data_IF_054202483482
#
_entry.id   IF_054202483482
#
_cell.length_a   1.000
_cell.length_b   1.000
_cell.length_c   1.000
_cell.angle_alpha   90.00
_cell.angle_beta   90.00
_cell.angle_gamma   90.00
#
_symmetry.space_group_name_H-M   'P 1'
#
loop_
_entity.id
_entity.type
_entity.pdbx_description
1 polymer ?
#
# COMPACT_ATOMS: atom_id res chain seq x y z
N UNK A 1 -0.62 -22.02 13.98
CA UNK A 1 -0.94 -22.17 12.70
C UNK A 1 -0.38 -21.39 11.60
N UNK A 2 0.42 -21.59 10.41
CA UNK A 2 0.99 -20.83 9.86
C UNK A 2 -0.34 -20.26 8.62
N UNK A 3 0.07 -18.91 8.07
CA UNK A 3 -0.93 -17.93 7.76
C UNK A 3 0.27 -17.92 6.09
N UNK A 4 -0.81 -18.10 5.00
CA UNK A 4 -0.04 -17.99 3.34
C UNK A 4 -1.24 -17.06 2.80
N UNK A 5 -0.32 -16.15 1.89
CA UNK A 5 -0.92 -15.03 1.09
C UNK A 5 -1.13 -16.48 -0.30
N UNK A 6 -2.90 -16.35 -0.73
CA UNK A 6 -3.56 -17.46 -1.52
C UNK A 6 -4.28 -16.80 -3.14
N UNK A 7 -4.33 -15.35 -2.79
CA UNK A 7 -4.88 -15.04 -4.01
C UNK A 7 -4.56 -13.39 -4.04
N UNK A 8 -4.32 -12.71 -4.65
CA UNK A 8 -4.09 -11.14 -4.74
C UNK A 8 -5.20 -10.93 -6.47
N UNK A 9 -5.43 -9.44 -6.06
CA UNK A 9 -6.62 -8.79 -6.99
C UNK A 9 -6.12 -6.91 -7.10
N UNK A 10 -5.81 -6.57 -8.26
CA UNK A 10 -6.17 -5.17 -8.13
C UNK A 10 -6.42 -4.37 -8.99
N UNK A 11 -6.89 -2.98 -8.48
CA UNK A 11 -7.66 -2.12 -10.22
C UNK A 11 -7.20 -0.57 -9.81
N UNK A 12 -7.47 0.16 -10.75
CA UNK A 12 -6.65 1.47 -11.02
C UNK A 12 -7.65 2.05 -12.37
N UNK A 13 -7.64 3.03 -11.74
CA UNK A 13 -9.17 3.87 -12.32
C UNK A 13 -8.68 3.56 -13.69
N UNK A 14 -9.74 4.14 -14.81
CA UNK A 14 -9.59 4.18 -16.04
C UNK A 14 -8.63 5.24 -16.45
N UNK A 15 -8.81 6.29 -16.20
CA UNK A 15 -8.36 8.04 -16.72
C UNK A 15 -6.66 7.37 -16.19
N UNK A 16 -5.95 7.17 -16.68
CA UNK A 16 -4.10 7.37 -17.39
C UNK A 16 -3.90 8.74 -17.36
N UNK A 17 -2.86 9.66 -16.72
CA UNK A 17 -2.61 10.73 -17.00
C UNK A 17 -1.23 10.84 -16.82
N UNK A 18 -0.48 10.98 -18.01
CA UNK A 18 0.82 11.51 -18.28
C UNK A 18 1.61 12.67 -17.70
N UNK A 19 2.64 12.63 -17.51
CA UNK A 19 3.22 13.85 -17.07
C UNK A 19 3.25 14.85 -18.27
N UNK A 20 3.12 15.27 -19.32
CA UNK A 20 2.68 16.25 -20.66
C UNK A 20 1.50 16.45 -20.06
N UNK A 21 0.54 15.39 -20.09
CA UNK A 21 -1.08 15.66 -19.94
C UNK A 21 -1.10 16.70 -18.12
N UNK A 22 -0.36 16.72 -17.33
CA UNK A 22 -0.04 17.11 -16.25
C UNK A 22 0.62 18.74 -16.05
N UNK A 23 1.52 18.89 -17.13
CA UNK A 23 1.92 19.93 -18.09
C UNK A 23 0.96 21.02 -18.38
N UNK A 24 -0.07 20.21 -19.43
CA UNK A 24 -1.05 21.23 -19.34
C UNK A 24 -2.19 22.45 -18.26
N UNK A 25 -2.02 21.69 -17.48
CA UNK A 25 -2.72 22.37 -15.65
C UNK A 25 -1.69 23.38 -15.01
N UNK A 26 -0.58 22.64 -15.15
CA UNK A 26 0.34 23.28 -14.60
C UNK A 26 2.08 23.52 -14.57
N UNK A 27 2.81 24.10 -14.04
CA UNK A 27 4.00 24.56 -14.75
C UNK A 27 4.64 23.28 -14.24
N UNK A 28 4.99 22.25 -14.82
CA UNK A 28 5.64 21.10 -15.27
C UNK A 28 6.17 20.46 -16.36
N UNK A 29 6.79 19.25 -16.38
CA UNK A 29 7.26 18.39 -17.59
C UNK A 29 7.56 17.44 -17.38
N UNK A 30 7.57 16.29 -18.26
CA UNK A 30 7.90 15.05 -18.15
C UNK A 30 9.53 14.55 -17.75
N UNK A 31 10.34 15.46 -18.20
CA UNK A 31 11.68 15.38 -17.92
C UNK A 31 11.97 15.80 -16.47
N UNK A 32 11.40 16.96 -15.71
CA UNK A 32 11.06 17.76 -14.57
C UNK A 32 10.73 16.23 -13.74
N UNK A 33 9.36 15.80 -13.72
CA UNK A 33 9.05 14.44 -13.02
C UNK A 33 9.55 13.49 -13.12
N UNK A 34 10.26 12.96 -14.33
CA UNK A 34 10.65 11.80 -14.60
C UNK A 34 11.95 11.40 -14.15
N UNK A 35 12.70 12.71 -14.09
CA UNK A 35 14.31 12.51 -13.73
C UNK A 35 14.35 12.66 -11.83
N UNK A 36 13.32 12.77 -11.56
CA UNK A 36 13.21 12.84 -9.78
C UNK A 36 12.56 11.87 -8.89
N UNK A 37 11.71 11.18 -9.61
CA UNK A 37 10.91 10.29 -9.57
C UNK A 37 10.78 8.59 -9.66
N UNK A 38 10.99 8.68 -11.07
CA UNK A 38 10.85 7.75 -12.41
C UNK A 38 9.31 7.57 -12.73
N UNK A 39 8.55 8.68 -12.29
CA UNK A 39 7.06 8.61 -12.82
C UNK A 39 6.81 9.38 -14.24
N UNK A 40 6.06 8.31 -14.88
CA UNK A 40 6.14 8.83 -16.79
C UNK A 40 4.51 8.86 -16.44
N UNK A 41 3.36 8.04 -15.83
CA UNK A 41 2.04 8.25 -15.47
C UNK A 41 1.76 7.73 -14.03
N UNK A 42 0.32 8.09 -13.84
CA UNK A 42 -0.48 7.87 -12.85
C UNK A 42 -1.96 7.37 -12.89
N UNK A 43 -2.96 6.93 -12.48
CA UNK A 43 -4.25 6.70 -12.56
C UNK A 43 -4.91 7.62 -11.57
N UNK A 44 -5.75 8.47 -12.30
CA UNK A 44 -6.99 9.43 -11.46
C UNK A 44 -8.03 9.04 -11.64
N UNK A 45 -9.17 8.65 -10.23
CA UNK A 45 -10.34 8.33 -10.45
C UNK A 45 -11.09 9.93 -10.75
N UNK A 46 -12.00 9.51 -11.49
CA UNK A 46 -12.86 10.61 -11.95
C UNK A 46 -14.48 10.01 -11.69
N UNK A 47 -14.93 8.62 -12.15
CA UNK A 47 -16.48 8.35 -11.54
C UNK A 47 -16.19 7.03 -10.43
N UNK A 48 -14.44 6.33 -10.64
CA UNK A 48 -14.61 5.52 -9.54
C UNK A 48 -14.33 6.19 -8.26
N UNK A 49 -14.61 4.80 -7.17
CA UNK A 49 -14.46 5.25 -5.56
C UNK A 49 -13.61 4.43 -5.06
N UNK A 50 -13.08 4.77 -3.54
CA UNK A 50 -12.41 3.92 -2.94
C UNK A 50 -12.81 2.85 -3.12
N UNK A 51 -14.25 2.77 -2.64
CA UNK A 51 -14.95 1.57 -2.11
C UNK A 51 -14.94 0.75 -3.45
N UNK A 52 -15.59 0.85 -4.44
CA UNK A 52 -15.78 0.59 -5.67
C UNK A 52 -14.24 0.04 -6.28
N UNK A 53 -13.09 0.38 -6.21
CA UNK A 53 -11.88 -0.10 -6.78
C UNK A 53 -11.74 -0.69 -5.75
N UNK A 54 -11.62 -0.95 -4.61
CA UNK A 54 -11.45 -2.23 -3.44
C UNK A 54 -12.14 -3.33 -3.27
N UNK A 55 -13.24 -2.91 -3.68
CA UNK A 55 -14.87 -4.14 -3.82
C UNK A 55 -13.94 -4.95 -5.97
N UNK A 56 -13.69 -4.26 -6.52
CA UNK A 56 -13.09 -5.28 -7.68
C UNK A 56 -11.63 -5.82 -7.25
N UNK A 57 -10.81 -4.98 -7.04
CA UNK A 57 -9.79 -5.57 -6.26
C UNK A 57 -9.82 -6.99 -5.68
N UNK A 58 -10.89 -6.78 -4.43
CA UNK A 58 -11.24 -8.25 -3.41
C UNK A 58 -11.95 -9.28 -4.10
N UNK A 59 -12.83 -8.92 -5.22
CA UNK A 59 -13.39 -9.84 -6.12
C UNK A 59 -12.06 -10.46 -6.64
N UNK A 60 -11.14 -10.23 -7.51
CA UNK A 60 -10.27 -10.54 -8.29
C UNK A 60 -9.36 -11.61 -6.83
N UNK A 61 -8.69 -10.96 -5.98
CA UNK A 61 -8.12 -11.47 -5.12
C UNK A 61 -9.11 -12.98 -4.58
N UNK A 62 -10.12 -12.79 -3.96
CA UNK A 62 -11.13 -14.42 -4.06
C UNK A 62 -11.03 -15.35 -4.84
N UNK A 63 -11.40 -14.38 -6.26
CA UNK A 63 -11.53 -15.78 -7.64
C UNK A 63 -10.16 -15.94 -7.82
N UNK A 64 -9.23 -15.64 -7.23
CA UNK A 64 -7.42 -15.80 -7.53
C UNK A 64 -7.19 -16.74 -6.54
N UNK A 65 -7.70 -16.86 -5.34
CA UNK A 65 -7.77 -17.78 -4.04
C UNK A 65 -8.50 -19.32 -4.25
N UNK A 66 -9.82 -18.93 -5.40
CA UNK A 66 -10.43 -19.98 -5.26
C UNK A 66 -11.57 -20.17 -4.03
N UNK A 67 -11.68 -19.22 -3.34
CA UNK A 67 -12.33 -18.82 -2.36
C UNK A 67 -13.68 -18.15 -2.31
N UNK A 68 -15.18 -18.39 -1.73
CA UNK A 68 -15.80 -17.65 -1.36
C UNK A 68 -16.05 -16.62 -0.66
N UNK A 69 -16.71 -15.61 -0.92
CA UNK A 69 -16.92 -14.64 -0.09
C UNK A 69 -17.81 -14.62 1.40
N UNK A 70 -18.69 -16.04 1.36
CA UNK A 70 -19.07 -16.55 2.06
C UNK A 70 -18.11 -16.95 3.65
N UNK A 71 -17.08 -17.62 3.00
CA UNK A 71 -15.79 -18.27 4.01
C UNK A 71 -14.87 -17.11 4.33
N UNK A 72 -14.90 -16.20 3.92
CA UNK A 72 -14.15 -14.66 4.57
C UNK A 72 -14.56 -14.32 6.28
N UNK A 73 -13.57 -14.74 6.88
CA UNK A 73 -14.03 -15.01 8.12
C UNK A 73 -13.50 -13.17 8.84
N UNK A 74 -12.45 -12.55 8.47
CA UNK A 74 -12.10 -11.06 8.77
C UNK A 74 -11.60 -9.99 7.14
N UNK A 75 -12.19 -9.19 6.98
CA UNK A 75 -11.85 -8.44 6.29
C UNK A 75 -10.97 -6.95 7.07
N UNK A 76 -10.27 -6.61 6.28
CA UNK A 76 -8.97 -5.52 6.78
C UNK A 76 -8.54 -5.06 5.68
N UNK A 77 -9.08 -3.14 5.70
CA UNK A 77 -8.67 -2.43 4.82
C UNK A 77 -8.14 -1.04 5.29
N UNK A 78 -6.90 -1.03 4.44
CA UNK A 78 -5.64 0.16 5.22
C UNK A 78 -5.97 1.36 4.37
N UNK A 79 -6.58 2.53 4.33
CA UNK A 79 -6.71 3.80 3.47
C UNK A 79 -6.54 4.67 4.09
N UNK A 80 -6.33 5.68 3.87
CA UNK A 80 -6.25 7.51 4.58
C UNK A 80 -7.10 8.04 3.59
N UNK A 81 -7.77 7.04 2.30
CA UNK A 81 -8.66 8.37 1.75
C UNK A 81 -9.92 7.79 1.36
N UNK A 82 -10.95 7.21 2.08
CA UNK A 82 -11.90 6.06 2.44
C UNK A 82 -12.69 7.11 1.87
N UNK A 83 -13.99 6.96 1.14
CA UNK A 83 -15.16 7.96 0.43
C UNK A 83 -15.70 8.23 1.86
N UNK A 84 -15.83 7.79 2.44
CA UNK A 84 -17.08 7.60 3.89
C UNK A 84 -16.10 7.93 5.35
N UNK A 85 -16.21 8.44 6.13
CA UNK A 85 -15.97 8.64 7.55
C UNK A 85 -16.30 7.31 8.61
N UNK A 86 -17.92 7.23 7.97
CA UNK A 86 -18.47 6.10 8.84
C UNK A 86 -19.71 5.72 7.54
N UNK A 87 -19.71 4.57 7.61
CA UNK A 87 -18.71 3.44 8.03
C UNK A 87 -18.19 2.81 7.33
N UNK A 88 -16.89 2.85 7.87
CA UNK A 88 -15.53 2.36 7.10
C UNK A 88 -15.30 1.78 5.75
N UNK A 89 -14.37 1.36 5.46
CA UNK A 89 -14.21 1.09 3.91
C UNK A 89 -14.34 -0.54 3.81
N UNK A 90 -13.35 -1.22 5.19
CA UNK A 90 -13.93 -2.41 5.12
C UNK A 90 -15.28 -3.33 5.10
N UNK A 91 -15.85 -2.57 5.52
CA UNK A 91 -17.57 -2.39 6.07
C UNK A 91 -18.19 -2.70 4.36
N UNK A 92 -18.09 -1.20 3.93
CA UNK A 92 -18.60 -0.79 2.49
C UNK A 92 -18.03 -2.38 1.59
N UNK A 93 -17.21 -2.76 1.46
CA UNK A 93 -16.68 -4.10 0.32
C UNK A 93 -17.30 -5.04 1.16
N UNK A 94 -17.37 -5.52 2.31
CA UNK A 94 -17.94 -6.38 3.30
C UNK A 94 -19.21 -6.46 2.74
N UNK A 95 -19.59 -5.52 2.09
CA UNK A 95 -21.75 -5.06 2.10
C UNK A 95 -21.23 -6.14 0.56
N UNK A 96 -20.74 -4.90 -0.48
CA UNK A 96 -20.63 -5.02 -1.35
C UNK A 96 -19.97 -6.72 -2.32
N UNK A 97 -19.14 -7.06 -1.47
CA UNK A 97 -19.02 -8.72 -2.18
C UNK A 97 -19.70 -9.89 -1.69
N UNK A 98 -20.64 -9.41 -0.38
CA UNK A 98 -21.35 -10.60 0.44
C UNK A 98 -20.87 -11.59 1.07
N UNK A 99 -19.67 -10.79 1.93
CA UNK A 99 -18.98 -11.76 3.04
C UNK A 99 -19.79 -11.05 4.22
N UNK A 100 -21.03 -11.95 4.32
CA UNK A 100 -21.93 -11.86 5.44
C UNK A 100 -21.63 -12.05 7.16
N UNK A 101 -20.56 -13.24 6.97
CA UNK A 101 -19.98 -13.73 8.19
C UNK A 101 -18.47 -12.94 8.47
N UNK A 102 -17.94 -11.75 7.73
CA UNK A 102 -16.94 -11.35 7.95
C UNK A 102 -16.67 -10.77 9.23
N UNK A 103 -15.77 -10.41 10.05
CA UNK A 103 -15.72 -9.15 10.94
C UNK A 103 -14.81 -7.74 9.90
N UNK A 104 -15.22 -6.77 9.96
CA UNK A 104 -14.52 -6.10 9.08
C UNK A 104 -14.62 -4.48 9.91
N UNK A 105 -13.21 -4.03 9.43
CA UNK A 105 -12.77 -2.85 9.90
C UNK A 105 -11.47 -2.01 9.39
N UNK A 106 -11.45 -0.87 9.37
CA UNK A 106 -10.01 -0.43 8.42
C UNK A 106 -8.60 0.22 9.77
N UNK A 107 -7.73 0.21 9.23
CA UNK A 107 -6.46 0.60 9.97
C UNK A 107 -6.02 1.96 8.95
N UNK A 108 -5.16 2.70 9.58
CA UNK A 108 -4.38 3.77 9.61
C UNK A 108 -3.26 3.63 9.52
N UNK A 109 -2.47 3.36 9.08
CA UNK A 109 -0.62 3.04 9.07
C UNK A 109 0.11 4.03 7.74
N UNK A 110 -1.15 4.68 6.65
CA UNK A 110 -0.60 5.71 5.49
C UNK A 110 -0.06 4.33 4.53
N UNK A 111 1.40 4.84 4.52
CA UNK A 111 1.93 4.22 3.12
C UNK A 111 2.50 2.51 3.64
N UNK A 112 2.12 2.52 5.01
CA UNK A 112 3.24 0.97 5.24
C UNK A 112 1.42 0.28 5.98
N UNK A 113 0.22 1.13 5.68
CA UNK A 113 -1.33 0.58 5.88
C UNK A 113 -1.06 -1.05 5.82
N UNK A 114 -0.67 -0.87 4.21
CA UNK A 114 -1.20 -2.48 3.60
C UNK A 114 -0.43 -3.70 4.33
N UNK A 115 1.04 -3.08 4.82
CA UNK A 115 1.65 -4.27 5.63
C UNK A 115 1.18 -4.80 6.98
N UNK A 116 0.61 -3.24 8.21
CA UNK A 116 -0.36 -3.38 9.20
C UNK A 116 -1.45 -4.07 8.67
N UNK A 117 -1.91 -4.11 7.81
CA UNK A 117 -3.28 -4.87 7.88
C UNK A 117 -2.95 -6.24 7.52
N UNK A 118 -2.14 -6.47 7.29
CA UNK A 118 -0.96 -8.01 6.50
C UNK A 118 -1.11 -8.41 7.84
N UNK A 119 -0.15 -7.95 8.58
CA UNK A 119 0.15 -8.74 9.99
C UNK A 119 -0.73 -8.64 10.92
N UNK A 120 -1.83 -7.58 11.06
CA UNK A 120 -2.81 -7.81 11.86
C UNK A 120 -3.85 -8.99 11.37
N UNK A 121 -4.18 -9.50 9.90
CA UNK A 121 -4.67 -10.25 9.66
C UNK A 121 -4.04 -11.65 9.61
N UNK A 122 -2.94 -12.00 9.95
CA UNK A 122 -1.96 -13.23 10.10
C UNK A 122 -2.00 -13.30 11.31
N UNK A 123 -1.78 -12.18 12.35
CA UNK A 123 -1.96 -12.74 14.11
C UNK A 123 -3.44 -13.12 13.99
N UNK A 124 -4.97 -12.72 13.47
CA UNK A 124 -5.88 -13.02 13.67
C UNK A 124 -6.05 -14.78 13.05
N UNK A 125 -5.42 -15.04 12.20
CA UNK A 125 -5.84 -16.39 11.74
C UNK A 125 -4.80 -17.66 12.77
N UNK A 126 -3.52 -16.89 12.97
CA UNK A 126 -2.90 -17.78 14.06
C UNK A 126 -2.99 -17.67 15.20
N UNK A 127 -3.99 -17.01 15.78
CA UNK A 127 -4.98 -17.38 17.12
C UNK A 127 -5.79 -18.05 17.12
N UNK A 128 -6.23 -18.56 15.70
CA UNK A 128 -7.28 -19.99 15.34
C UNK A 128 -8.73 -19.19 15.61
N UNK A 129 -9.58 -20.04 14.80
CA UNK A 129 -11.13 -19.97 14.84
C UNK A 129 -11.32 -19.59 13.73
N UNK A 130 -9.90 -18.61 13.01
CA UNK A 130 -10.29 -17.82 11.53
C UNK A 130 -9.45 -18.61 10.62
N UNK A 131 -9.91 -18.83 9.23
CA UNK A 131 -9.37 -19.59 8.36
C UNK A 131 -8.73 -18.64 7.11
N UNK A 132 -9.58 -17.43 6.37
CA UNK A 132 -9.78 -16.81 5.57
C UNK A 132 -9.76 -14.97 6.57
N UNK A 133 -9.22 -14.69 5.54
CA UNK A 133 -9.05 -13.31 5.83
C UNK A 133 -8.30 -12.12 4.47
N UNK A 134 -9.16 -11.41 4.60
CA UNK A 134 -9.08 -10.52 3.29
C UNK A 134 -8.34 -8.78 3.65
N UNK A 135 -6.95 -8.72 2.87
CA UNK A 135 -6.37 -7.31 3.12
C UNK A 135 -6.74 -6.57 2.02
N UNK A 136 -7.01 -5.23 2.23
CA UNK A 136 -7.05 -4.19 1.30
C UNK A 136 -6.25 -3.02 1.43
N UNK A 137 -5.44 -2.88 0.43
CA UNK A 137 -4.91 -1.14 0.71
C UNK A 137 -5.57 -0.24 -0.91
N UNK A 138 -6.11 0.46 -0.59
CA UNK A 138 -6.82 1.61 -1.12
C UNK A 138 -6.77 2.65 -1.05
N UNK A 139 -6.79 4.00 -2.08
CA UNK A 139 -6.32 5.11 -1.86
C UNK A 139 -7.25 5.72 -3.20
N UNK A 140 -7.71 7.06 -3.00
CA UNK A 140 -8.24 8.24 -4.44
C UNK A 140 -7.44 9.24 -3.38
N UNK A 141 -5.79 9.50 -3.69
CA UNK A 141 -5.14 10.44 -3.22
C UNK A 141 -5.63 11.75 -4.10
N UNK A 142 -5.99 11.55 -5.12
CA UNK A 142 -6.26 12.84 -6.33
C UNK A 142 -7.21 13.63 -5.60
N UNK A 143 -8.15 13.49 -4.82
CA UNK A 143 -9.03 14.33 -3.23
C UNK A 143 -8.14 15.13 -2.71
N UNK A 144 -7.31 14.32 -2.18
CA UNK A 144 -6.19 14.78 -1.14
C UNK A 144 -5.40 16.19 -1.65
N UNK A 145 -4.98 15.95 -2.54
CA UNK A 145 -3.62 16.86 -3.51
C UNK A 145 -4.13 18.32 -3.58
N UNK A 146 -3.21 19.44 -3.42
CA UNK A 146 -2.92 20.42 -3.58
C UNK A 146 -2.49 20.76 -5.59
N UNK A 147 -3.64 20.68 -6.40
CA UNK A 147 -3.09 20.59 -7.80
C UNK A 147 -2.29 22.15 -8.36
N UNK A 148 -2.23 22.60 -6.90
CA UNK A 148 -1.72 24.23 -7.86
C UNK A 148 0.24 23.51 -6.92
N UNK A 149 -0.06 22.82 -6.16
CA UNK A 149 1.53 22.31 -5.36
C UNK A 149 2.20 21.17 -6.46
N UNK A 150 3.20 21.54 -7.65
CA UNK A 150 3.75 20.71 -8.20
C UNK A 150 4.40 19.70 -7.50
N UNK A 151 4.66 20.03 -6.65
CA UNK A 151 5.94 19.47 -5.53
C UNK A 151 5.40 17.98 -4.62
N UNK A 152 4.19 18.19 -4.56
CA UNK A 152 3.43 16.90 -4.20
C UNK A 152 2.46 16.18 -4.90
N UNK A 153 1.81 17.18 -6.09
CA UNK A 153 0.55 16.17 -6.66
C UNK A 153 0.81 15.75 -7.63
N UNK A 154 2.22 15.73 -8.57
CA UNK A 154 2.85 14.61 -9.26
C UNK A 154 2.94 13.55 -9.16
N UNK A 155 2.93 13.47 -8.12
CA UNK A 155 3.60 11.68 -7.07
C UNK A 155 2.74 11.29 -8.07
N UNK A 156 1.84 11.52 -7.13
CA UNK A 156 0.42 10.17 -6.50
C UNK A 156 -0.77 9.97 -7.84
N UNK A 157 -1.45 8.48 -7.67
CA UNK A 157 -2.38 8.03 -7.93
C UNK A 157 -2.97 7.64 -7.31
N UNK A 158 -3.85 7.08 -8.23
CA UNK A 158 -5.24 6.02 -7.46
C UNK A 158 -5.76 4.97 -7.72
N UNK A 159 -5.95 3.86 -6.52
CA UNK A 159 -6.15 2.71 -6.76
C UNK A 159 -6.00 2.01 -5.83
N UNK A 160 -6.29 0.17 -5.85
CA UNK A 160 -6.60 -0.49 -4.98
C UNK A 160 -5.90 -1.82 -5.34
N UNK A 161 -5.17 -2.35 -4.02
CA UNK A 161 -5.11 -3.64 -4.28
C UNK A 161 -5.25 -4.58 -3.08
N UNK A 162 -5.24 -6.09 -3.14
CA UNK A 162 -6.02 -7.13 -2.31
C UNK A 162 -5.04 -8.00 -2.23
N UNK A 163 -4.96 -8.69 -1.20
CA UNK A 163 -4.46 -10.37 -0.76
C UNK A 163 -5.67 -10.73 0.15
N UNK A 164 -6.09 -12.08 -0.42
CA UNK A 164 -6.42 -12.88 0.73
C UNK A 164 -5.14 -13.91 1.27
N UNK A 165 -5.40 -13.68 2.52
CA UNK A 165 -5.07 -14.86 3.68
C UNK A 165 -5.32 -16.11 3.95
N UNK A 166 -4.71 -17.29 3.99
CA UNK A 166 -5.38 -18.67 4.60
C UNK A 166 -4.91 -18.98 5.33
N UNK A 167 -5.43 -19.56 6.32
CA UNK A 167 -4.38 -20.38 7.65
C UNK A 167 -3.88 -21.66 6.82
N UNK A 168 -2.64 -22.13 6.94
CA UNK A 168 -2.40 -23.19 6.46
C UNK A 168 -1.39 -24.10 7.23
N UNK A 169 -0.89 -25.09 6.87
CA UNK A 169 0.12 -25.89 7.73
C UNK A 169 1.62 -26.14 6.76
N UNK A 170 1.83 -25.25 5.39
CA UNK A 170 2.41 -24.54 4.88
C UNK A 170 3.20 -23.53 5.03
N UNK A 171 4.90 -23.19 4.92
CA UNK A 171 5.03 -21.75 5.34
C UNK A 171 4.45 -20.79 4.34
N UNK A 172 4.15 -19.62 4.66
CA UNK A 172 3.50 -18.15 3.82
C UNK A 172 4.51 -17.62 4.69
N UNK A 173 3.64 -16.82 5.80
CA UNK A 173 4.59 -15.31 6.30
C UNK A 173 5.32 -16.13 7.39
N UNK A 174 6.76 -15.57 6.89
CA UNK A 174 8.22 -15.88 7.80
C UNK A 174 8.56 -15.19 9.05
N UNK A 175 8.03 -14.02 8.73
CA UNK A 175 8.23 -12.64 9.78
C UNK A 175 7.81 -11.45 9.46
N UNK A 176 7.46 -10.85 10.25
CA UNK A 176 6.86 -9.47 10.56
C UNK A 176 7.82 -8.51 11.03
N UNK A 177 8.38 -7.44 10.64
CA UNK A 177 9.11 -6.46 11.27
C UNK A 177 8.44 -4.96 10.85
N UNK A 178 7.99 -4.67 12.29
CA UNK A 178 7.28 -3.12 12.26
C UNK A 178 7.83 -2.17 12.93
N UNK A 179 7.60 -0.84 12.89
CA UNK A 179 7.64 0.13 13.53
C UNK A 179 7.31 1.98 13.46
N UNK A 180 7.50 2.38 14.42
CA UNK A 180 6.88 4.09 14.08
C UNK A 180 7.71 5.18 14.93
N UNK A 181 7.87 6.09 14.50
CA UNK A 181 8.36 7.23 14.64
C UNK A 181 7.01 8.40 15.28
N UNK A 182 6.84 8.63 16.23
CA UNK A 182 5.63 9.47 16.25
C UNK A 182 5.91 10.87 16.13
N UNK A 183 7.51 11.39 16.90
CA UNK A 183 7.96 12.65 16.70
C UNK A 183 7.56 13.09 15.52
N UNK A 184 8.20 12.56 14.49
CA UNK A 184 8.58 13.42 13.65
C UNK A 184 7.15 13.12 12.37
N UNK A 185 6.00 13.40 13.02
CA UNK A 185 4.59 12.82 12.29
C UNK A 185 4.59 14.18 11.45
N UNK A 186 5.29 15.27 11.99
CA UNK A 186 5.10 16.82 11.11
C UNK A 186 5.68 16.64 9.87
N UNK A 187 6.55 15.38 9.47
CA UNK A 187 7.58 15.63 7.91
C UNK A 187 6.24 15.04 7.04
N UNK A 188 5.14 14.61 7.42
CA UNK A 188 4.40 13.96 6.33
C UNK A 188 2.93 13.82 6.52
N UNK A 189 1.71 14.94 6.41
CA UNK A 189 0.80 14.41 7.19
C UNK A 189 -0.09 15.71 6.12
N UNK A 190 -1.43 15.35 6.28
CA UNK A 190 -2.65 15.68 6.39
C UNK A 190 -3.86 16.21 7.48
N UNK A 191 -3.94 17.25 7.58
CA UNK A 191 -4.56 17.60 8.56
C UNK A 191 -6.46 17.53 8.64
N UNK A 192 -7.01 16.56 8.93
CA UNK A 192 -8.75 16.32 9.35
C UNK A 192 -9.31 17.49 9.71
N UNK A 193 -10.34 17.47 9.43
CA UNK A 193 -11.36 17.96 9.72
C UNK A 193 -11.31 18.74 11.07
N UNK A 194 -10.99 20.87 10.89
CA UNK A 194 -11.06 21.52 12.55
C UNK A 194 -12.22 21.00 13.45
N UNK A 195 -12.19 21.33 14.41
CA UNK A 195 -13.40 21.45 15.27
C UNK A 195 -14.37 22.26 15.18
N UNK A 196 -15.14 22.24 14.24
CA UNK A 196 -16.41 22.87 14.05
C UNK A 196 -17.34 22.94 14.67
N UNK A 197 -17.89 23.47 15.43
CA UNK A 197 -19.52 22.91 16.51
C UNK A 197 -20.14 24.73 17.25
N UNK A 198 -20.95 24.75 17.78
CA UNK A 198 -21.87 25.68 18.14
C UNK A 198 -20.80 26.80 19.44
N UNK A 199 -19.59 26.29 19.91
CA UNK A 199 -18.67 26.76 20.62
C UNK A 199 -17.19 27.03 20.06
N UNK A 200 -17.17 26.49 19.53
CA UNK A 200 -15.80 27.21 18.25
C UNK A 200 -16.30 27.13 17.01
N UNK A 201 -16.05 28.14 16.26
CA UNK A 201 -15.89 28.31 14.69
C UNK A 201 -14.05 28.12 14.00
N UNK A 202 -14.65 26.93 12.78
CA UNK A 202 -13.17 27.28 12.30
C UNK A 202 -13.29 27.17 10.69
N UNK A 203 -12.40 27.72 10.17
CA UNK A 203 -12.09 27.81 9.09
C UNK A 203 -12.81 26.64 8.05
N UNK A 204 -13.53 26.77 7.21
CA UNK A 204 -14.10 25.32 6.32
C UNK A 204 -13.14 24.75 5.47
N UNK A 205 -11.78 25.46 5.38
CA UNK A 205 -11.45 25.09 4.27
C UNK A 205 -10.59 23.75 4.24
N UNK A 206 -10.19 22.81 3.12
CA UNK A 206 -9.65 21.39 2.80
C UNK A 206 -8.15 21.67 2.91
N UNK A 207 -8.00 20.70 3.89
CA UNK A 207 -6.52 20.30 4.24
C UNK A 207 -5.74 19.72 3.00
N UNK A 208 -4.85 19.63 2.42
CA UNK A 208 -3.93 18.61 1.56
C UNK A 208 -2.87 18.21 2.24
N UNK A 209 -2.38 17.16 1.31
CA UNK A 209 -1.24 16.55 1.81
C UNK A 209 -0.22 17.62 1.68
N UNK A 210 0.68 17.32 3.08
CA UNK A 210 1.85 18.19 2.98
C UNK A 210 2.96 17.50 3.36
N UNK A 211 3.84 17.59 2.72
CA UNK A 211 5.29 16.99 2.65
C UNK A 211 6.58 17.41 2.81
N UNK A 212 7.69 16.91 4.17
CA UNK A 212 8.86 17.39 3.54
C UNK A 212 9.65 16.56 2.66
N UNK A 213 9.72 16.49 1.73
CA UNK A 213 10.10 15.36 0.75
C UNK A 213 11.73 15.24 0.74
N UNK A 214 12.73 15.74 1.16
CA UNK A 214 13.93 15.65 1.83
C UNK A 214 13.90 14.81 2.66
N UNK A 215 13.09 15.08 4.07
CA UNK A 215 13.04 13.71 5.18
C UNK A 215 12.71 13.21 4.97
N UNK A 216 11.53 12.57 4.37
CA UNK A 216 11.01 11.26 3.87
C UNK A 216 12.24 10.67 3.11
N UNK A 217 12.64 11.23 2.26
CA UNK A 217 14.07 10.63 2.03
C UNK A 217 14.59 9.86 2.75
N UNK A 218 15.63 11.04 3.55
CA UNK A 218 16.19 10.54 4.71
C UNK A 218 15.68 9.25 5.55
N UNK A 219 14.60 9.36 5.65
CA UNK A 219 14.37 8.42 6.72
C UNK A 219 13.80 7.02 6.07
N UNK A 220 13.51 6.74 4.50
CA UNK A 220 13.47 5.65 4.18
C UNK A 220 14.96 5.13 3.85
N UNK A 221 15.63 5.82 3.02
CA UNK A 221 16.75 5.17 2.71
C UNK A 221 17.24 4.79 3.74
N UNK A 222 17.28 5.42 4.94
CA UNK A 222 17.79 4.76 6.77
C UNK A 222 17.45 2.96 7.11
N UNK A 223 15.76 3.56 6.90
CA UNK A 223 14.99 2.85 7.84
C UNK A 223 14.40 1.69 7.08
N UNK A 224 14.10 1.52 6.04
CA UNK A 224 13.81 0.51 4.97
C UNK A 224 15.03 -0.59 4.74
N UNK A 225 16.17 -0.38 4.65
CA UNK A 225 17.04 -1.52 4.40
C UNK A 225 17.40 -1.78 6.06
N UNK A 226 17.01 -1.15 7.14
CA UNK A 226 17.47 -1.85 8.36
C UNK A 226 15.74 -3.07 8.52
N UNK A 227 14.58 -2.28 8.26
CA UNK A 227 13.45 -3.39 8.50
C UNK A 227 13.69 -4.76 7.81
N UNK A 228 14.31 -4.25 6.60
CA UNK A 228 14.23 -5.82 5.67
C UNK A 228 15.61 -6.15 6.31
N UNK A 229 16.55 -6.30 6.52
CA UNK A 229 17.28 -6.76 7.18
C UNK A 229 17.23 -7.30 8.57
N UNK A 230 16.48 -6.77 9.39
CA UNK A 230 15.93 -7.32 10.69
C UNK A 230 14.77 -8.23 10.30
N UNK A 231 13.99 -7.97 9.36
CA UNK A 231 12.70 -8.88 8.96
C UNK A 231 13.78 -10.34 8.40
N UNK A 232 14.61 -10.36 7.15
CA UNK A 232 14.74 -11.35 7.04
C UNK A 232 15.72 -12.08 7.85
N UNK A 233 16.58 -11.46 8.83
CA UNK A 233 17.00 -12.49 10.01
C UNK A 233 16.01 -12.79 10.93
N UNK A 234 15.16 -12.34 11.04
CA UNK A 234 14.19 -12.96 11.56
C UNK A 234 13.43 -14.08 11.61
N UNK A 235 13.48 -14.33 9.85
CA UNK A 235 13.11 -15.49 9.05
C UNK A 235 14.35 -16.04 9.18
N UNK A 236 15.26 -16.59 9.70
CA UNK A 236 16.61 -17.41 9.55
C UNK A 236 16.97 -17.14 8.37
N UNK A 237 16.97 -16.12 7.41
CA UNK A 237 17.55 -16.23 5.83
C UNK A 237 18.28 -15.21 6.23
N UNK A 238 19.22 -15.63 5.18
CA UNK A 238 20.24 -14.41 4.29
C UNK A 238 19.78 -13.49 3.17
N UNK A 239 20.25 -12.23 3.20
CA UNK A 239 19.89 -11.26 1.66
C UNK A 239 20.08 -11.84 0.43
N UNK A 240 20.96 -12.89 0.07
CA UNK A 240 21.34 -13.81 -1.13
C UNK A 240 20.22 -14.22 -1.41
N UNK A 241 19.06 -14.84 -0.22
CA UNK A 241 18.21 -16.07 -0.57
C UNK A 241 16.98 -15.42 -0.69
N UNK A 242 17.08 -14.22 -0.51
CA UNK A 242 15.67 -13.69 -0.71
C UNK A 242 15.75 -13.42 -2.50
N UNK A 243 14.23 -13.58 -3.20
CA UNK A 243 14.29 -13.68 -4.66
C UNK A 243 13.98 -12.27 -5.15
N UNK A 244 12.36 -11.81 -4.40
CA UNK A 244 12.15 -10.52 -4.84
C UNK A 244 12.01 -9.84 -3.69
N UNK A 245 12.22 -7.98 -3.57
CA UNK A 245 11.68 -7.10 -3.08
C UNK A 245 11.06 -6.00 -3.37
N UNK A 246 9.34 -6.42 -2.91
CA UNK A 246 8.34 -5.71 -3.40
C UNK A 246 8.53 -4.81 -2.50
N UNK A 247 8.93 -3.45 -2.59
CA UNK A 247 8.83 -2.27 -1.95
C UNK A 247 7.86 -1.62 -2.56
N UNK A 248 7.27 -0.71 -0.94
CA UNK A 248 6.56 0.65 -1.46
C UNK A 248 7.06 1.37 -2.65
N UNK A 249 5.58 2.24 -3.52
CA UNK A 249 6.99 2.64 -5.06
C UNK A 249 6.52 4.17 -4.81
N UNK A 250 7.27 4.18 -4.00
CA UNK A 250 6.85 6.00 -3.77
C UNK A 250 8.01 6.75 -4.80
N UNK A 251 9.34 6.37 -4.46
CA UNK A 251 9.71 6.92 -6.00
C UNK A 251 11.13 5.76 -6.39
N UNK A 252 11.47 6.16 -7.65
CA UNK A 252 12.06 5.03 -8.04
C UNK A 252 13.58 5.29 -7.32
N UNK A 253 13.91 6.11 -7.25
CA UNK A 253 15.39 6.87 -6.27
C UNK A 253 15.61 6.33 -4.61
N UNK A 254 14.80 6.20 -4.31
CA UNK A 254 14.63 5.32 -2.66
C UNK A 254 14.35 4.10 -3.26
N UNK A 255 14.09 3.46 -4.05
CA UNK A 255 14.35 2.18 -3.91
C UNK A 255 15.73 1.60 -4.50
N UNK A 256 16.11 2.65 -5.55
CA UNK A 256 17.57 2.24 -5.96
C UNK A 256 18.57 2.32 -4.77
N UNK A 257 18.46 3.49 -3.89
CA UNK A 257 18.78 3.31 -2.78
C UNK A 257 18.88 2.41 -1.59
N UNK A 258 17.78 2.05 -1.89
CA UNK A 258 17.82 0.64 -0.86
C UNK A 258 18.29 -0.30 -1.18
N UNK A 259 18.24 -0.42 -2.54
CA UNK A 259 19.19 -1.94 -3.19
C UNK A 259 20.59 -1.77 -2.94
N UNK A 260 20.75 -0.66 -3.40
CA UNK A 260 22.39 -0.42 -2.90
C UNK A 260 23.01 -0.66 -1.57
N UNK A 261 22.11 -0.20 -0.89
CA UNK A 261 22.34 -0.43 0.69
C UNK A 261 22.27 -1.89 1.04
N UNK A 262 21.34 -2.52 0.50
CA UNK A 262 21.44 -4.06 0.96
C UNK A 262 22.22 -5.17 0.39
N UNK A 263 23.10 -4.44 -0.74
CA UNK A 263 23.91 -4.80 -1.55
C UNK A 263 22.96 -5.78 -2.97
N UNK A 264 22.26 -5.78 -2.95
CA UNK A 264 21.07 -6.86 -3.83
C UNK A 264 20.86 -5.70 -5.24
N UNK A 265 21.17 -6.91 -6.79
CA UNK A 265 20.92 -6.53 -7.84
C UNK A 265 19.43 -5.91 -7.92
N UNK A 266 19.41 -4.54 -8.89
CA UNK A 266 18.18 -3.80 -8.73
C UNK A 266 17.09 -4.55 -9.52
N UNK A 267 17.40 -5.92 -10.31
CA UNK A 267 16.60 -6.79 -10.65
C UNK A 267 15.44 -7.93 -10.08
N UNK A 268 15.98 -7.25 -8.59
CA UNK A 268 15.32 -8.00 -8.01
C UNK A 268 14.08 -7.26 -6.97
N UNK A 269 14.47 -6.15 -7.53
CA UNK A 269 13.61 -5.18 -7.04
C UNK A 269 12.32 -4.71 -8.21
N UNK A 270 11.44 -5.25 -8.70
CA UNK A 270 10.51 -4.62 -9.60
C UNK A 270 9.56 -3.68 -9.30
N UNK A 271 9.43 -3.20 -10.46
CA UNK A 271 8.74 -1.52 -10.25
C UNK A 271 7.14 -1.42 -10.97
N UNK A 272 6.48 -0.77 -10.40
CA UNK A 272 5.06 -0.40 -10.99
C UNK A 272 5.19 1.54 -11.40
N UNK A 273 6.06 2.11 -10.49
CA UNK A 273 5.17 3.30 -10.17
C UNK A 273 5.74 4.52 -11.52
N UNK A 274 6.38 3.66 -12.23
CA UNK A 274 6.54 4.79 -13.83
C UNK A 274 4.84 4.71 -14.37
N UNK A 275 4.50 3.71 -13.97
CA UNK A 275 2.53 3.80 -14.98
C UNK A 275 1.49 4.33 -13.96
N UNK A 276 1.57 3.41 -12.06
CA UNK A 276 0.96 3.98 -11.15
C UNK A 276 1.06 5.15 -10.21
N UNK A 277 2.45 5.57 -10.68
CA UNK A 277 3.21 6.80 -9.48
C UNK A 277 2.68 5.84 -7.55
N UNK A 278 2.84 7.14 -6.94
CA UNK A 278 2.38 6.60 -5.72
C UNK A 278 1.42 6.23 -4.92
N UNK A 279 0.88 5.40 -4.86
CA UNK A 279 -0.86 5.09 -4.69
C UNK A 279 -0.95 4.88 -2.66
N UNK A 280 0.47 5.00 -1.70
CA UNK A 280 0.34 4.86 -0.61
C UNK A 280 -0.20 3.53 -0.31
N UNK A 281 -1.08 3.24 0.63
CA UNK A 281 -1.27 1.79 1.39
C UNK A 281 -1.46 0.84 -0.29
N UNK A 282 -1.74 0.97 -1.49
CA UNK A 282 -2.45 0.27 -2.33
C UNK A 282 -1.30 -0.11 -3.04
N UNK A 283 -0.06 0.34 -2.92
CA UNK A 283 1.40 0.54 -3.94
C UNK A 283 1.42 -0.88 -4.04
N UNK A 284 2.04 -1.22 -2.84
CA UNK A 284 2.51 -2.58 -2.32
C UNK A 284 1.75 -4.18 -2.56
N UNK A 285 0.58 -3.91 -2.35
CA UNK A 285 -0.57 -4.90 -3.10
C UNK A 285 -1.05 -4.88 -4.51
N UNK A 286 -0.93 -3.52 -4.93
CA UNK A 286 -0.74 -3.21 -6.53
C UNK A 286 0.36 -4.40 -7.41
N UNK A 287 1.66 -3.69 -6.99
CA UNK A 287 2.94 -4.49 -7.11
C UNK A 287 3.00 -5.64 -6.88
N UNK A 288 2.55 -6.32 -6.03
CA UNK A 288 2.52 -7.93 -5.50
C UNK A 288 1.73 -8.76 -6.93
N UNK A 289 0.56 -8.05 -6.65
CA UNK A 289 -0.90 -8.63 -8.06
C UNK A 289 -0.22 -8.56 -8.99
N UNK A 290 0.73 -7.26 -9.33
CA UNK A 290 1.12 -6.86 -10.79
C UNK A 290 2.21 -8.33 -11.31
N UNK A 291 3.33 -8.27 -10.37
CA UNK A 291 4.19 -9.41 -10.22
C UNK A 291 3.86 -10.58 -10.61
N UNK A 292 2.98 -11.27 -9.69
CA UNK A 292 1.70 -12.26 -9.91
C UNK A 292 1.51 -12.80 -11.19
N UNK A 293 0.90 -12.16 -11.63
CA UNK A 293 -0.05 -11.72 -13.25
C UNK A 293 1.05 -11.75 -13.91
N UNK A 294 2.11 -11.35 -13.92
CA UNK A 294 3.42 -11.25 -15.42
C UNK A 294 4.26 -12.92 -14.51
N UNK A 295 4.09 -13.69 -14.22
CA UNK A 295 4.27 -14.90 -13.78
C UNK A 295 5.68 -14.70 -13.03
N UNK A 296 6.32 -13.36 -12.57
CA UNK A 296 7.40 -13.56 -12.03
C UNK A 296 7.60 -14.01 -10.80
N UNK A 297 6.79 -14.01 -10.13
CA UNK A 297 6.24 -15.61 -8.67
C UNK A 297 6.62 -16.55 -9.06
N UNK A 298 7.08 -17.61 -8.41
CA UNK A 298 6.87 -19.08 -8.29
C UNK A 298 6.92 -19.76 -6.74
N UNK A 299 5.76 -20.56 -7.15
CA UNK A 299 6.11 -21.42 -5.65
C UNK A 299 7.35 -21.69 -4.92
N UNK A 300 7.44 -21.09 -3.64
CA UNK A 300 9.00 -21.52 -2.59
C UNK A 300 10.40 -20.48 -2.66
N UNK A 301 9.31 -19.21 -3.46
CA UNK A 301 10.59 -17.90 -3.79
C UNK A 301 10.20 -17.39 -2.43
N UNK A 302 11.10 -16.83 -2.02
CA UNK A 302 11.70 -15.88 -0.42
C UNK A 302 11.39 -14.54 -1.32
N UNK A 303 9.94 -13.81 -0.23
CA UNK A 303 10.08 -12.70 -1.62
C UNK A 303 10.17 -11.44 0.15
N UNK A 304 10.09 -10.02 0.13
CA UNK A 304 10.22 -9.46 1.07
C UNK A 304 9.51 -8.28 0.30
N UNK A 305 8.18 -7.93 1.41
CA UNK A 305 7.24 -7.03 0.94
C UNK A 305 7.80 -5.82 2.31
N UNK A 306 7.91 -4.95 1.81
CA UNK A 306 8.45 -3.57 2.59
C UNK A 306 7.86 -2.30 2.02
N UNK A 307 7.57 -1.20 3.19
CA UNK A 307 7.01 -0.01 3.36
C UNK A 307 7.25 1.05 4.24
N UNK A 308 6.92 2.24 3.98
CA UNK A 308 7.09 3.24 5.17
C UNK A 308 6.09 4.37 4.68
N UNK A 309 5.52 5.21 5.63
CA UNK A 309 4.58 5.83 4.93
C UNK A 309 4.96 7.23 6.80
N UNK A 310 3.99 7.90 6.42
CA UNK A 310 3.27 9.19 7.75
C UNK A 310 3.20 8.33 9.19
N UNK A 311 3.68 9.53 9.92
CA UNK A 311 3.66 8.37 11.00
C UNK A 311 4.63 8.64 11.69
N UNK A 312 6.04 8.71 11.85
CA UNK A 312 6.53 7.68 10.58
C UNK A 312 6.28 6.56 11.08
N UNK A 313 5.79 5.56 9.54
CA UNK A 313 5.60 4.26 10.07
C UNK A 313 6.49 3.66 9.15
N UNK A 314 6.39 1.88 9.52
CA UNK A 314 7.65 1.49 8.42
C UNK A 314 7.45 -0.25 8.89
N UNK A 315 7.43 -1.12 7.83
CA UNK A 315 7.43 -2.54 8.16
C UNK A 315 8.14 -2.84 6.90
N UNK A 316 8.24 -4.83 7.24
CA UNK A 316 8.94 -5.02 6.57
C UNK A 316 8.34 -6.78 7.17
N UNK A 317 7.83 -7.69 5.62
CA UNK A 317 7.43 -8.97 6.20
C UNK A 317 7.68 -9.92 5.37
N UNK A 318 8.67 -11.14 5.64
CA UNK A 318 9.15 -11.89 5.16
C UNK A 318 8.05 -12.98 4.52
N UNK A 319 7.85 -13.43 3.09
CA UNK A 319 6.84 -14.58 2.90
C UNK A 319 7.57 -15.62 1.85
N UNK A 320 7.09 -16.89 2.20
CA UNK A 320 7.53 -17.76 1.15
C UNK A 320 6.68 -17.90 0.19
N UNK A 321 6.43 -17.60 -0.52
CA UNK A 321 5.43 -17.62 -2.06
C UNK A 321 5.04 -19.10 -2.24
#
# INVERSE_FOLDING_TARGET
MKVKITGTGSCLPKLRVTNDDLGQIMETSDEWIRSRTGIIARHIAVEETTTGMSTEAADKALKNAEISAEDVDIIIAATVSADKHLPGLACEVQKNIGAENAVAFDINAACSGFLFALDTAALYLEHGGYQHALVIGAETLSKMMDWTDRSTCVLFGDGAGAAVLSASKEDGILSMVQGSDGFRGDVLNCMARKVNNPYKKSDKALSYVSMNGQEVYRFAVKTVPKAVTDAVEQAGLHLEEIDLFLLHQANYRIIEAVSKRLGQPMEKFPTNLEECGNISAASVPILLDNVNNHGMMRKGMKIVLAGFGAGLTWGATVINW
#
